data_IF_128431828193
#
_entry.id   IF_128431828193
#
_cell.length_a   1.000
_cell.length_b   1.000
_cell.length_c   1.000
_cell.angle_alpha   90.00
_cell.angle_beta   90.00
_cell.angle_gamma   90.00
#
_symmetry.space_group_name_H-M   'P 1'
#
loop_
_entity.id
_entity.type
_entity.pdbx_description
1 polymer ?
#
# COMPACT_ATOMS: atom_id res chain seq x y z
N UNK A 1 -15.30 7.11 4.57
CA UNK A 1 -14.62 7.01 3.13
C UNK A 1 -15.56 6.54 2.26
N UNK A 2 -17.34 6.76 2.35
CA UNK A 2 -17.88 6.64 1.60
C UNK A 2 -17.58 7.74 0.54
N UNK A 3 -17.31 8.61 0.22
CA UNK A 3 -16.81 9.77 -0.50
C UNK A 3 -16.31 9.61 -2.08
N UNK A 4 -15.54 8.49 -1.59
CA UNK A 4 -14.56 8.32 -2.71
C UNK A 4 -15.84 6.56 -4.00
N UNK A 5 -16.88 6.34 -3.56
CA UNK A 5 -17.59 5.29 -4.49
C UNK A 5 -17.51 5.63 -5.76
N UNK A 6 -17.73 7.05 -6.18
CA UNK A 6 -18.09 7.60 -7.44
C UNK A 6 -16.86 7.92 -7.71
N UNK A 7 -15.53 7.98 -7.64
CA UNK A 7 -14.11 7.89 -8.24
C UNK A 7 -13.93 6.23 -8.55
N UNK A 8 -14.22 5.47 -8.05
CA UNK A 8 -14.04 3.92 -8.60
C UNK A 8 -15.04 3.08 -9.10
N UNK A 9 -16.12 3.98 -8.90
CA UNK A 9 -17.62 3.51 -10.26
C UNK A 9 -16.88 4.03 -11.60
N UNK A 10 -15.93 4.90 -11.63
CA UNK A 10 -14.97 5.60 -13.22
C UNK A 10 -14.38 4.69 -13.82
N UNK A 11 -13.83 3.62 -12.95
CA UNK A 11 -12.67 2.84 -13.06
C UNK A 11 -12.58 1.60 -14.22
N UNK A 12 -14.52 1.52 -14.85
CA UNK A 12 -14.74 0.38 -15.03
C UNK A 12 -13.77 -0.93 -14.77
N UNK A 13 -13.96 -1.21 -13.16
CA UNK A 13 -13.75 -2.71 -12.92
C UNK A 13 -14.05 -3.76 -13.08
N UNK A 14 -14.00 -4.59 -13.43
CA UNK A 14 -14.36 -6.21 -13.46
C UNK A 14 -15.31 -6.44 -12.27
N UNK A 15 -14.74 -6.24 -10.92
CA UNK A 15 -15.17 -6.38 -9.79
C UNK A 15 -15.02 -5.16 -8.74
N UNK A 16 -16.15 -4.89 -8.01
CA UNK A 16 -16.07 -3.85 -6.92
C UNK A 16 -16.44 -3.75 -6.08
N UNK A 17 -15.99 -4.11 -4.81
CA UNK A 17 -16.50 -4.39 -3.16
C UNK A 17 -15.26 -3.18 -2.09
N UNK A 18 -16.76 -2.68 -1.02
CA UNK A 18 -16.44 -2.12 -0.60
C UNK A 18 -16.60 -2.53 1.07
N UNK A 19 -16.15 -1.91 2.03
CA UNK A 19 -16.18 -2.55 3.20
C UNK A 19 -17.51 -2.63 4.27
N UNK A 20 -18.99 -1.69 3.67
CA UNK A 20 -19.75 -2.13 3.79
C UNK A 20 -20.78 -3.20 3.32
N UNK A 21 -20.38 -3.17 2.15
CA UNK A 21 -20.87 -4.46 1.01
C UNK A 21 -20.71 -5.53 1.83
N UNK A 22 -18.83 -5.97 1.94
CA UNK A 22 -18.34 -6.91 2.29
C UNK A 22 -18.50 -7.29 3.98
N UNK A 23 -18.34 -6.58 4.65
CA UNK A 23 -18.67 -6.46 6.41
C UNK A 23 -20.60 -7.19 6.50
N UNK A 24 -21.29 -6.41 5.64
CA UNK A 24 -22.88 -7.39 5.05
C UNK A 24 -23.06 -8.88 4.83
N UNK A 25 -21.46 -9.43 4.51
CA UNK A 25 -22.07 -10.82 3.74
C UNK A 25 -22.26 -11.94 4.76
N UNK A 26 -23.05 -12.59 4.57
CA UNK A 26 -23.43 -13.93 5.71
C UNK A 26 -21.74 -14.52 6.36
N UNK A 27 -21.13 -14.25 5.27
CA UNK A 27 -19.99 -15.54 5.29
C UNK A 27 -19.22 -14.67 6.73
N UNK A 28 -18.88 -13.23 6.86
CA UNK A 28 -18.44 -12.21 7.74
C UNK A 28 -19.30 -11.94 8.60
N UNK A 29 -20.74 -12.66 9.30
CA UNK A 29 -21.04 -12.51 10.42
C UNK A 29 -20.63 -12.93 11.67
N UNK A 30 -20.70 -12.01 12.59
CA UNK A 30 -19.73 -11.80 13.58
C UNK A 30 -18.14 -11.98 13.82
N UNK A 31 -17.57 -12.00 12.53
CA UNK A 31 -16.11 -11.25 12.36
C UNK A 31 -15.69 -9.61 12.55
N UNK A 32 -14.50 -9.54 13.19
CA UNK A 32 -14.27 -7.98 12.94
C UNK A 32 -14.24 -7.82 10.98
N UNK A 33 -14.84 -6.53 11.41
CA UNK A 33 -14.94 -5.41 10.01
C UNK A 33 -13.53 -4.43 10.12
N UNK A 34 -12.24 -5.54 9.36
CA UNK A 34 -11.22 -4.72 9.22
C UNK A 34 -9.94 -5.17 8.24
N UNK A 35 -9.20 -4.72 7.63
CA UNK A 35 -8.27 -4.99 6.29
C UNK A 35 -8.64 -6.56 5.97
N UNK A 36 -8.58 -7.62 6.54
CA UNK A 36 -8.38 -8.65 6.27
C UNK A 36 -9.60 -8.97 5.67
N UNK A 37 -10.64 -8.39 5.78
CA UNK A 37 -11.71 -9.18 4.89
C UNK A 37 -11.09 -8.63 2.87
N UNK A 38 -10.51 -7.24 3.00
CA UNK A 38 -9.64 -7.44 1.18
C UNK A 38 -9.15 -8.64 1.13
N UNK A 39 -8.20 -9.22 1.43
CA UNK A 39 -7.60 -10.78 1.46
C UNK A 39 -8.30 -11.28 1.23
N UNK A 40 -9.39 -11.83 2.34
CA UNK A 40 -10.83 -12.53 1.63
C UNK A 40 -11.86 -12.55 -0.04
N UNK A 41 -11.57 -11.27 -0.14
CA UNK A 41 -12.14 -10.88 -1.14
C UNK A 41 -10.92 -10.79 -2.84
N UNK A 42 -10.06 -10.50 -2.08
CA UNK A 42 -8.90 -10.91 -3.17
C UNK A 42 -8.35 -12.54 -3.21
N UNK A 43 -8.53 -13.16 -2.71
CA UNK A 43 -8.60 -14.55 -2.64
C UNK A 43 -9.57 -15.15 -3.39
N UNK A 44 -11.24 -14.68 -3.33
CA UNK A 44 -12.38 -15.14 -4.05
C UNK A 44 -12.33 -14.72 -5.21
N UNK A 45 -11.55 -13.52 -6.02
CA UNK A 45 -11.75 -12.66 -6.58
C UNK A 45 -10.29 -13.84 -8.01
N UNK A 46 -9.38 -13.88 -7.44
CA UNK A 46 -8.48 -14.61 -7.91
C UNK A 46 -9.02 -16.21 -8.55
N UNK A 47 -9.56 -16.91 -7.10
CA UNK A 47 -10.36 -18.32 -7.67
C UNK A 47 -11.34 -17.91 -9.12
N UNK A 48 -12.01 -16.58 -8.79
CA UNK A 48 -13.49 -16.81 -9.79
C UNK A 48 -12.19 -16.38 -11.02
N UNK A 49 -11.54 -16.19 -11.10
CA UNK A 49 -10.62 -15.57 -12.87
C UNK A 49 -9.42 -16.14 -12.32
N UNK A 50 -9.70 -17.47 -12.71
CA UNK A 50 -7.90 -18.39 -12.26
C UNK A 50 -6.72 -17.54 -13.54
N UNK A 51 -6.92 -17.05 -14.63
CA UNK A 51 -6.50 -16.84 -15.36
C UNK A 51 -6.72 -15.55 -16.10
N UNK A 52 -5.57 -14.92 -16.54
CA UNK A 52 -5.26 -13.87 -17.74
C UNK A 52 -4.44 -12.63 -16.11
N UNK A 53 -4.31 -11.42 -17.02
CA UNK A 53 -3.98 -10.25 -16.60
C UNK A 53 -5.03 -9.93 -14.88
N UNK A 54 -4.27 -9.75 -13.77
CA UNK A 54 -5.48 -9.06 -13.11
C UNK A 54 -4.38 -8.03 -12.59
N UNK A 55 -5.29 -6.69 -12.39
CA UNK A 55 -4.99 -5.43 -11.78
C UNK A 55 -5.25 -5.19 -10.33
N UNK A 56 -5.00 -5.76 -9.41
CA UNK A 56 -6.00 -5.61 -8.21
C UNK A 56 -5.62 -4.45 -7.06
N UNK A 57 -6.60 -3.70 -6.98
CA UNK A 57 -6.39 -2.73 -6.04
C UNK A 57 -6.72 -3.01 -4.73
N UNK A 58 -6.10 -2.76 -3.32
CA UNK A 58 -6.91 -2.78 -2.35
C UNK A 58 -6.57 -1.52 -1.51
N UNK A 59 -7.21 -0.71 -1.16
CA UNK A 59 -7.51 0.22 -0.11
C UNK A 59 -7.91 0.59 0.80
N UNK A 60 -7.07 -0.12 1.84
CA UNK A 60 -6.52 -0.17 3.10
C UNK A 60 -7.17 0.71 4.18
N UNK A 61 -8.05 0.63 4.98
CA UNK A 61 -8.12 1.41 6.46
C UNK A 61 -6.44 2.28 6.68
N UNK A 62 -5.26 0.89 6.54
CA UNK A 62 -4.52 1.11 7.36
C UNK A 62 -4.57 1.69 9.16
N UNK A 63 -3.18 2.44 8.95
CA UNK A 63 -2.92 3.53 10.32
C UNK A 63 -4.10 4.81 10.69
N UNK A 64 -5.12 4.50 9.85
CA UNK A 64 -6.09 5.95 10.30
C UNK A 64 -6.62 6.20 11.35
N UNK A 65 -7.01 7.07 12.30
CA UNK A 65 -7.35 7.57 13.22
C UNK A 65 -8.33 6.73 14.00
N UNK A 66 -8.48 6.66 15.21
CA UNK A 66 -8.86 5.89 16.28
C UNK A 66 -8.08 4.33 15.98
N UNK A 67 -6.78 4.21 16.42
CA UNK A 67 -5.82 3.20 16.01
C UNK A 67 -6.00 1.94 16.65
N UNK A 68 -6.24 2.28 17.63
CA UNK A 68 -6.83 0.57 18.14
C UNK A 68 -8.16 -0.01 17.73
N UNK A 69 -8.78 0.20 16.94
CA UNK A 69 -9.86 0.42 15.81
C UNK A 69 -9.30 -0.61 15.09
N UNK A 70 -7.96 -0.58 14.45
CA UNK A 70 -7.27 -1.06 12.96
C UNK A 70 -6.82 -2.22 12.79
N UNK A 71 -6.90 -3.10 14.51
CA UNK A 71 -6.06 -4.05 14.66
C UNK A 71 -6.93 -5.19 16.13
N UNK A 72 -7.02 -6.21 15.59
CA UNK A 72 -7.62 -7.54 16.62
C UNK A 72 -6.74 -7.38 18.24
N UNK A 73 -7.29 -7.71 19.20
CA UNK A 73 -6.56 -7.63 20.60
C UNK A 73 -5.29 -8.26 20.33
N UNK A 74 -5.44 -9.35 19.19
CA UNK A 74 -3.98 -10.07 19.54
C UNK A 74 -2.76 -9.57 19.15
N UNK A 75 -3.31 -8.42 18.29
CA UNK A 75 -2.12 -7.10 17.89
C UNK A 75 -1.77 -5.99 19.08
N UNK A 76 -2.55 -6.45 20.07
CA UNK A 76 -1.95 -5.10 21.00
C UNK A 76 -0.95 -5.56 21.69
N UNK A 77 0.45 -5.50 21.05
CA UNK A 77 1.56 -6.14 21.26
C UNK A 77 2.10 -4.54 22.50
N UNK A 78 2.36 -3.20 21.79
CA UNK A 78 2.38 -1.86 22.71
C UNK A 78 1.82 -1.63 23.88
N UNK A 79 1.61 -1.23 24.81
CA UNK A 79 1.26 -0.68 26.14
C UNK A 79 1.50 0.23 27.03
N UNK A 80 0.51 0.97 27.83
CA UNK A 80 -0.88 0.95 27.68
C UNK A 80 -1.16 2.01 26.09
N UNK A 81 -2.61 1.39 25.76
CA UNK A 81 -2.81 1.59 24.81
C UNK A 81 -3.68 3.03 24.72
N UNK A 82 -4.03 3.75 23.58
CA UNK A 82 -5.24 4.66 23.90
C UNK A 82 -6.57 3.82 23.33
N UNK A 83 -7.20 3.52 24.04
CA UNK A 83 -8.42 2.62 23.90
C UNK A 83 -9.79 4.03 23.97
N UNK A 84 -9.23 5.48 24.62
CA UNK A 84 -10.32 6.36 24.15
C UNK A 84 -10.64 7.28 22.88
N UNK A 85 -11.98 7.76 22.23
CA UNK A 85 -11.86 8.92 21.38
C UNK A 85 -11.79 10.34 21.80
N UNK A 86 -11.32 9.94 23.18
CA UNK A 86 -11.03 11.71 24.22
C UNK A 86 -9.39 11.77 23.56
N UNK A 87 -9.79 13.50 23.68
CA UNK A 87 -7.95 14.14 23.80
C UNK A 87 -7.31 13.73 24.83
N UNK A 88 -7.59 12.68 25.84
CA UNK A 88 -6.84 12.38 27.51
C UNK A 88 -5.80 11.73 27.07
N UNK A 89 -5.53 10.94 26.12
CA UNK A 89 -4.31 9.88 25.67
C UNK A 89 -2.77 10.80 25.51
N UNK A 90 -2.20 9.98 26.25
CA UNK A 90 -1.17 10.76 26.47
C UNK A 90 -0.36 10.40 25.17
N UNK A 91 0.96 11.01 24.73
CA UNK A 91 1.66 11.07 23.60
C UNK A 91 2.40 9.08 23.66
N UNK A 92 2.32 8.55 24.37
CA UNK A 92 2.90 7.43 24.37
C UNK A 92 2.10 6.11 24.07
N UNK A 93 0.87 6.39 24.68
CA UNK A 93 -0.11 5.46 24.43
C UNK A 93 -0.49 5.39 22.93
N UNK A 94 -0.74 6.99 22.31
CA UNK A 94 -0.93 7.31 21.05
C UNK A 94 -0.17 6.19 19.84
N UNK A 95 1.59 6.43 20.41
CA UNK A 95 2.20 5.80 19.62
C UNK A 95 2.00 4.21 19.74
N UNK A 96 1.98 3.77 20.65
CA UNK A 96 1.88 2.32 20.81
C UNK A 96 0.61 1.74 20.81
N UNK A 97 -0.38 2.53 20.45
CA UNK A 97 -1.75 2.35 19.36
C UNK A 97 -1.27 2.06 18.10
N UNK A 98 -0.86 3.35 17.37
CA UNK A 98 -0.23 3.65 16.31
C UNK A 98 0.65 2.00 15.67
N UNK A 99 1.58 1.67 16.53
CA UNK A 99 2.85 0.64 16.34
C UNK A 99 2.13 -0.86 16.39
N UNK A 100 1.16 -0.83 17.01
CA UNK A 100 -0.14 -1.78 17.29
C UNK A 100 -0.67 -2.10 15.33
N UNK A 101 -1.22 -0.94 14.92
CA UNK A 101 -1.53 -0.87 13.78
C UNK A 101 -0.72 -0.84 12.40
N UNK A 102 1.03 -0.63 12.89
CA UNK A 102 1.56 -0.39 11.34
C UNK A 102 1.74 -2.55 11.79
N UNK A 103 2.18 -2.93 13.07
CA UNK A 103 2.29 -4.09 12.72
C UNK A 103 0.91 -5.26 12.27
N UNK A 104 -0.23 -4.47 12.26
CA UNK A 104 -1.27 -5.30 11.47
C UNK A 104 -1.33 -5.31 9.96
N UNK A 105 -0.97 -3.85 9.61
CA UNK A 105 -0.47 -3.20 7.98
C UNK A 105 0.47 -3.92 7.86
N UNK A 106 1.54 -4.63 8.39
CA UNK A 106 3.06 -5.43 7.77
C UNK A 106 2.01 -7.29 7.52
N UNK A 107 1.35 -7.13 9.10
CA UNK A 107 0.52 -8.63 8.73
C UNK A 107 -0.09 -8.71 7.67
N UNK A 108 -0.79 -7.55 6.93
CA UNK A 108 -1.98 -7.80 6.05
C UNK A 108 -1.36 -7.68 4.95
N UNK A 109 0.27 -7.18 4.22
CA UNK A 109 1.14 -7.13 3.62
C UNK A 109 1.27 -8.45 3.30
N UNK A 110 2.00 -9.19 4.30
CA UNK A 110 2.17 -10.40 4.18
C UNK A 110 1.37 -11.59 3.43
N UNK A 111 0.39 -11.07 4.35
CA UNK A 111 -1.30 -11.93 4.19
C UNK A 111 -1.50 -11.76 2.11
N UNK A 112 -1.40 -11.05 1.40
CA UNK A 112 -1.63 -10.24 0.18
C UNK A 112 -0.16 -11.16 -0.64
N UNK A 113 1.07 -11.06 -0.02
CA UNK A 113 1.98 -11.25 -0.61
C UNK A 113 2.20 -12.81 -0.72
N UNK A 114 1.70 -13.78 0.67
CA UNK A 114 1.42 -14.96 0.55
C UNK A 114 0.37 -15.39 -0.49
N UNK A 115 -0.50 -14.92 -0.96
CA UNK A 115 -1.84 -15.26 -2.28
C UNK A 115 -0.95 -15.40 -3.32
N UNK A 116 0.05 -14.66 -3.58
CA UNK A 116 0.62 -14.31 -4.52
C UNK A 116 2.11 -15.26 -5.30
N UNK A 117 3.07 -16.02 -4.08
CA UNK A 117 4.02 -16.29 -4.15
C UNK A 117 3.96 -16.68 -5.22
N UNK A 118 3.07 -18.17 -5.46
CA UNK A 118 3.13 -19.33 -6.90
C UNK A 118 2.70 -18.81 -8.27
N UNK A 119 2.33 -17.46 -8.20
CA UNK A 119 2.18 -16.52 -9.43
C UNK A 119 3.14 -15.03 -9.76
N UNK A 120 2.89 -15.08 -11.15
CA UNK A 120 3.70 -14.15 -11.77
C UNK A 120 3.22 -12.92 -11.44
N UNK A 121 3.98 -12.38 -10.35
CA UNK A 121 3.23 -10.98 -9.48
C UNK A 121 4.20 -9.80 -9.40
N UNK A 122 3.62 -8.61 -9.25
CA UNK A 122 4.60 -7.49 -8.46
C UNK A 122 3.32 -6.82 -7.66
N UNK A 123 4.19 -6.65 -6.76
CA UNK A 123 3.32 -5.73 -5.72
C UNK A 123 3.93 -4.58 -5.32
N UNK A 124 2.90 -3.03 -5.51
CA UNK A 124 3.39 -2.48 -5.04
C UNK A 124 2.27 -1.48 -3.72
N UNK A 125 3.21 -1.15 -2.64
CA UNK A 125 2.55 -0.57 -1.20
C UNK A 125 3.28 0.54 -1.91
N UNK A 126 1.73 1.73 -1.17
CA UNK A 126 2.63 2.90 -0.75
C UNK A 126 1.25 4.00 0.03
N UNK A 127 1.92 4.18 1.25
CA UNK A 127 0.28 4.80 2.29
C UNK A 127 0.50 6.12 1.45
N UNK A 128 -1.12 6.53 1.79
CA UNK A 128 -0.96 7.81 1.07
C UNK A 128 -1.02 8.90 1.58
N UNK A 129 -0.52 9.18 2.85
CA UNK A 129 0.52 10.37 3.72
C UNK A 129 0.24 9.33 4.93
N UNK A 130 1.47 10.51 5.75
CA UNK A 130 1.95 9.94 7.11
C UNK A 130 1.12 10.79 8.23
N UNK A 131 1.55 10.77 9.29
CA UNK A 131 0.55 11.04 10.36
C UNK A 131 1.61 11.94 11.34
N UNK A 132 0.64 13.01 11.81
CA UNK A 132 1.06 13.56 13.07
C UNK A 132 0.67 12.90 14.48
N UNK A 133 1.84 12.75 15.61
CA UNK A 133 1.25 12.27 16.81
C UNK A 133 2.39 12.93 17.69
N UNK A 134 1.49 14.08 17.94
CA UNK A 134 2.89 14.95 19.32
C UNK A 134 1.85 15.36 20.26
N UNK A 135 2.57 16.33 21.29
CA UNK A 135 2.44 17.12 22.22
C UNK A 135 0.74 17.61 22.15
N UNK A 136 0.44 18.24 21.05
CA UNK A 136 -0.31 19.24 20.71
C UNK A 136 -1.66 18.92 19.94
N UNK A 137 -0.69 18.03 18.93
CA UNK A 137 -1.04 17.88 17.52
C UNK A 137 -1.30 15.92 17.13
N UNK A 138 -2.41 15.51 17.05
CA UNK A 138 -2.55 14.28 16.44
C UNK A 138 -3.39 14.38 14.98
N UNK A 139 -3.50 13.35 14.05
CA UNK A 139 -3.96 13.35 12.38
C UNK A 139 -2.97 13.86 11.66
N UNK A 140 -3.73 14.08 10.78
CA UNK A 140 -3.06 14.85 9.22
C UNK A 140 -4.28 15.93 8.82
N UNK A 141 -3.45 16.41 7.33
CA UNK A 141 -4.44 17.68 6.88
C UNK A 141 -3.80 18.39 7.30
N UNK A 142 -2.88 18.89 7.79
CA UNK A 142 -2.25 20.53 8.04
C UNK A 142 -2.03 20.74 6.39
N UNK A 143 -2.17 22.20 6.43
CA UNK A 143 -2.27 22.78 5.30
C UNK A 143 -0.74 22.60 4.50
N UNK A 144 -0.80 22.07 3.15
CA UNK A 144 0.94 21.69 2.55
C UNK A 144 1.81 22.41 3.18
N UNK A 145 1.65 23.81 3.19
CA UNK A 145 2.86 24.88 3.49
C UNK A 145 2.86 24.84 4.64
N UNK A 146 2.73 24.64 5.55
CA UNK A 146 2.81 24.00 7.07
C UNK A 146 2.07 23.03 7.86
N UNK A 147 2.17 21.77 6.75
CA UNK A 147 2.84 20.45 7.20
C UNK A 147 3.68 19.88 7.54
N UNK A 148 4.12 19.34 8.87
CA UNK A 148 5.40 18.83 9.71
C UNK A 148 5.53 17.32 8.26
N UNK A 149 7.21 17.12 8.38
CA UNK A 149 7.26 16.12 7.55
C UNK A 149 6.95 14.62 7.70
N UNK A 150 6.48 14.63 8.95
CA UNK A 150 6.18 13.26 9.24
C UNK A 150 4.66 12.67 8.45
N UNK A 151 4.02 13.73 8.01
CA UNK A 151 2.61 13.99 7.46
C UNK A 151 2.92 13.46 5.54
N UNK A 152 4.10 13.50 5.16
CA UNK A 152 4.47 13.30 4.03
C UNK A 152 5.77 12.21 3.84
N UNK A 153 6.38 11.83 5.25
CA UNK A 153 7.07 10.75 4.78
C UNK A 153 6.09 9.18 4.93
N UNK A 154 6.45 8.83 3.89
CA UNK A 154 5.51 7.19 3.85
C UNK A 154 6.44 6.10 3.53
N UNK A 155 5.96 4.90 4.02
CA UNK A 155 6.58 3.94 3.39
C UNK A 155 6.02 3.62 2.03
N UNK A 156 6.95 3.01 1.22
CA UNK A 156 6.98 2.19 -0.28
C UNK A 156 7.67 1.11 -0.31
N UNK A 157 6.60 -0.13 -0.92
CA UNK A 157 7.40 -0.95 -0.90
C UNK A 157 7.39 -1.33 -2.60
N UNK A 158 8.16 -2.18 -2.92
CA UNK A 158 7.83 -3.30 -3.99
C UNK A 158 8.04 -4.58 -3.53
N UNK A 159 7.22 -5.43 -4.23
CA UNK A 159 7.58 -6.49 -4.00
C UNK A 159 7.42 -7.82 -5.40
N UNK A 160 8.39 -8.81 -5.73
CA UNK A 160 8.18 -9.30 -7.03
C UNK A 160 8.24 -11.26 -6.72
N UNK A 161 7.57 -11.37 -7.18
CA UNK A 161 7.29 -13.09 -7.00
C UNK A 161 8.64 -13.78 -7.55
N UNK A 162 9.34 -14.35 -7.45
CA UNK A 162 10.29 -15.55 -7.85
C UNK A 162 9.85 -15.91 -9.31
N UNK A 163 8.26 -16.64 -9.74
CA UNK A 163 8.07 -17.11 -10.85
C UNK A 163 8.13 -15.10 -11.84
N UNK A 164 7.87 -14.17 -10.97
CA UNK A 164 7.99 -12.55 -11.56
C UNK A 164 9.36 -12.22 -12.40
N UNK A 165 10.55 -13.03 -11.26
CA UNK A 165 11.94 -12.96 -11.66
C UNK A 165 12.54 -13.76 -12.60
N UNK A 166 11.63 -14.74 -12.92
CA UNK A 166 12.19 -16.26 -13.85
C UNK A 166 12.46 -14.85 -15.41
N UNK A 167 11.93 -13.96 -15.89
CA UNK A 167 12.57 -13.43 -16.70
C UNK A 167 13.33 -12.11 -16.72
N UNK A 168 14.44 -12.76 -17.25
CA UNK A 168 15.88 -11.43 -17.06
C UNK A 168 16.00 -10.34 -17.05
N UNK A 169 14.05 -9.19 -17.83
CA UNK A 169 14.25 -8.16 -18.13
C UNK A 169 13.57 -7.57 -16.38
N UNK A 170 12.87 -8.48 -15.98
CA UNK A 170 12.31 -8.50 -14.29
C UNK A 170 13.65 -8.46 -13.58
N UNK A 171 14.36 -9.26 -13.64
CA UNK A 171 15.10 -9.32 -12.97
C UNK A 171 16.41 -8.22 -12.68
N UNK A 172 16.90 -7.73 -13.83
CA UNK A 172 17.14 -6.75 -14.03
C UNK A 172 16.92 -5.29 -13.38
N UNK A 173 15.43 -5.75 -13.94
CA UNK A 173 14.47 -3.72 -13.47
C UNK A 173 15.04 -4.03 -11.19
N UNK A 174 14.38 -5.65 -10.77
CA UNK A 174 14.31 -5.59 -9.75
C UNK A 174 15.50 -5.50 -9.04
N UNK A 175 16.75 -5.65 -9.90
CA UNK A 175 18.04 -5.39 -9.08
C UNK A 175 18.69 -3.74 -9.32
N UNK A 176 18.06 -3.16 -9.81
CA UNK A 176 17.78 -1.48 -10.38
C UNK A 176 16.98 -1.47 -8.99
N UNK A 177 15.86 -1.84 -8.70
CA UNK A 177 15.13 -1.06 -7.36
C UNK A 177 16.00 -1.14 -5.71
N UNK A 178 16.21 -2.62 -6.10
CA UNK A 178 17.41 -2.79 -5.03
C UNK A 178 18.30 -1.77 -4.47
N UNK A 179 18.92 -1.38 -5.82
CA UNK A 179 20.30 -0.35 -5.70
C UNK A 179 19.62 1.11 -5.41
N UNK A 180 18.16 1.43 -5.94
CA UNK A 180 17.77 2.67 -5.39
C UNK A 180 17.42 2.70 -4.37
N UNK A 181 16.94 1.58 -3.61
CA UNK A 181 16.21 1.70 -2.00
C UNK A 181 17.52 2.01 -0.90
N UNK A 182 18.63 1.07 -1.79
CA UNK A 182 19.76 1.26 -0.85
C UNK A 182 20.75 2.52 -1.01
N UNK A 183 20.58 3.45 -1.76
CA UNK A 183 20.65 4.78 -1.91
C UNK A 183 19.71 5.78 -0.81
N UNK A 184 18.84 5.38 -0.71
CA UNK A 184 18.15 6.16 0.59
C UNK A 184 17.93 7.40 0.07
N UNK A 185 17.46 7.32 -1.10
CA UNK A 185 16.86 9.06 -1.69
C UNK A 185 15.30 8.87 -1.62
N UNK A 186 14.52 9.84 -1.20
CA UNK A 186 13.37 10.00 -1.44
C UNK A 186 12.74 9.98 -1.96
N UNK A 187 11.73 8.99 -2.51
CA UNK A 187 10.62 8.82 -3.99
C UNK A 187 9.35 9.56 -3.72
N UNK A 188 8.47 9.54 -4.41
CA UNK A 188 7.16 10.41 -4.21
C UNK A 188 6.13 9.78 -5.13
N UNK A 189 4.93 10.46 -4.95
CA UNK A 189 3.72 9.17 -5.52
C UNK A 189 4.08 10.11 -6.63
N UNK A 190 4.14 11.36 -7.00
CA UNK A 190 4.38 11.14 -8.39
C UNK A 190 5.16 10.75 -9.11
N UNK A 191 6.05 9.96 -8.83
CA UNK A 191 6.55 8.82 -9.60
C UNK A 191 6.32 7.56 -10.01
N UNK A 192 4.68 7.17 -8.65
CA UNK A 192 4.69 6.18 -8.97
C UNK A 192 3.59 5.27 -10.44
N UNK A 193 2.99 6.34 -11.05
CA UNK A 193 2.36 5.89 -12.36
C UNK A 193 3.18 5.49 -12.90
N UNK A 194 4.75 5.92 -13.25
CA UNK A 194 5.79 6.07 -14.09
C UNK A 194 6.15 4.89 -14.21
N UNK A 195 6.38 4.50 -12.89
CA UNK A 195 7.34 3.23 -12.21
C UNK A 195 6.33 2.10 -12.40
N UNK A 196 5.20 2.17 -11.91
CA UNK A 196 3.92 1.00 -12.28
C UNK A 196 4.40 0.65 -13.27
N UNK A 197 3.58 1.41 -14.40
CA UNK A 197 3.95 1.23 -15.70
C UNK A 197 4.87 0.98 -16.57
N UNK A 198 5.85 0.99 -15.88
CA UNK A 198 7.44 1.07 -16.81
C UNK A 198 7.78 -0.44 -16.40
N UNK A 199 7.06 -0.61 -14.63
CA UNK A 199 7.92 -2.33 -14.07
C UNK A 199 6.84 -3.04 -15.20
N UNK A 200 6.03 -2.95 -15.42
CA UNK A 200 5.16 -3.68 -15.98
C UNK A 200 5.66 -3.81 -17.77
N UNK A 201 6.65 -3.15 -18.46
CA UNK A 201 7.15 -3.00 -19.56
C UNK A 201 6.35 -2.68 -20.74
N UNK A 202 5.45 -1.21 -19.86
CA UNK A 202 5.22 -0.08 -20.89
C UNK A 202 5.72 1.22 -21.26
N UNK A 203 5.55 1.37 -22.16
CA UNK A 203 6.88 2.55 -22.88
C UNK A 203 5.85 3.47 -23.49
N UNK A 204 6.45 5.14 -23.77
CA UNK A 204 4.99 5.91 -24.28
C UNK A 204 5.79 6.63 -24.70
N UNK A 205 6.60 6.76 -26.54
CA UNK A 205 7.28 7.30 -26.93
C UNK A 205 6.92 8.95 -26.89
N UNK A 206 5.79 9.28 -26.77
CA UNK A 206 5.23 10.41 -26.57
C UNK A 206 5.56 11.08 -25.14
N UNK A 207 5.42 10.48 -24.06
CA UNK A 207 6.00 11.34 -22.86
C UNK A 207 4.63 11.30 -21.73
N UNK A 208 3.87 10.18 -22.66
CA UNK A 208 2.85 10.22 -21.65
C UNK A 208 3.48 8.99 -20.29
N UNK A 209 4.27 8.56 -20.01
CA UNK A 209 5.21 7.66 -19.15
C UNK A 209 6.56 8.49 -19.34
N UNK A 210 7.02 9.23 -18.00
CA UNK A 210 8.52 9.84 -17.55
C UNK A 210 9.85 8.74 -17.85
N UNK A 211 10.23 8.22 -18.35
CA UNK A 211 11.67 7.28 -18.28
C UNK A 211 12.60 7.73 -16.97
N UNK A 212 12.36 9.30 -16.57
CA UNK A 212 13.12 9.36 -15.51
C UNK A 212 12.18 9.41 -14.02
N UNK A 213 10.93 9.49 -14.55
CA UNK A 213 9.74 8.82 -12.74
C UNK A 213 10.20 7.62 -12.57
N UNK A 214 10.37 6.42 -13.89
CA UNK A 214 10.39 4.91 -13.52
C UNK A 214 11.24 4.38 -12.89
N UNK A 215 11.21 3.82 -11.72
CA UNK A 215 12.21 2.91 -10.84
C UNK A 215 11.96 2.39 -11.30
N UNK A 216 11.71 1.18 -12.36
CA UNK A 216 12.42 0.21 -13.06
C UNK A 216 13.34 0.52 -13.79
N UNK A 217 13.46 1.66 -14.72
CA UNK A 217 14.07 1.65 -15.81
C UNK A 217 15.66 1.37 -15.92
N UNK A 218 15.92 0.33 -16.72
CA UNK A 218 17.72 -0.22 -16.60
C UNK A 218 17.87 0.59 -17.73
N UNK A 219 19.06 1.98 -17.86
CA UNK A 219 19.63 2.58 -18.98
C UNK A 219 20.37 1.70 -19.85
N UNK A 220 20.13 1.37 -21.01
CA UNK A 220 21.24 1.32 -21.81
C UNK A 220 22.12 0.82 -21.50
N UNK A 221 22.56 -0.32 -21.76
CA UNK A 221 24.43 -0.52 -21.79
C UNK A 221 25.30 0.62 -22.21
N UNK A 222 24.43 0.43 -23.78
CA UNK A 222 24.86 1.12 -24.28
C UNK A 222 25.15 2.91 -24.99
N UNK A 223 24.29 3.55 -23.71
CA UNK A 223 24.74 4.85 -23.23
C UNK A 223 25.78 5.31 -22.74
N UNK A 224 26.95 4.87 -22.38
CA UNK A 224 28.14 5.00 -21.99
C UNK A 224 29.17 4.63 -23.54
N UNK A 225 28.78 5.36 -24.22
CA UNK A 225 30.15 5.76 -25.49
C UNK A 225 29.61 7.20 -25.78
N UNK A 226 30.19 8.48 -25.49
CA UNK A 226 31.18 9.40 -26.43
C UNK A 226 31.48 9.84 -25.28
#
# INVERSE_FOLDING_TARGET
MQSEMWFYSNTMANNIAYREQIGAEPSNRGKSVDDMLLVDEMKRGLAKNPSGKHLIILHTKGSHFNYTQRYPRSFAQWKPECVGVDNKCSKAELINSYDNSVTYVDHFIVSVLDQLRDKKAIVFYAADHGESINEREHLHGTPRKMAPPEQFRVPMLVWMSDKYLESPDHAASFARLKQQAAMKVPRRHVELYDTIMGCLGYTSPDGGINQYNNWCHVPDAAAKKE
#
